data_IF_753099129611
#
_entry.id   IF_753099129611
#
_cell.length_a   1.000
_cell.length_b   1.000
_cell.length_c   1.000
_cell.angle_alpha   90.00
_cell.angle_beta   90.00
_cell.angle_gamma   90.00
#
_symmetry.space_group_name_H-M   'P 1'
#
loop_
_entity.id
_entity.type
_entity.pdbx_description
1 polymer ?
#
# COMPACT_ATOMS: atom_id res chain seq x y z
N UNK A 1 20.41 6.71 18.41
CA UNK A 1 20.08 6.69 17.23
C UNK A 1 19.86 7.96 16.62
N UNK A 2 20.56 8.29 15.62
CA UNK A 2 20.56 9.60 15.12
C UNK A 2 19.26 9.58 14.25
N UNK A 3 18.89 11.08 14.13
CA UNK A 3 17.46 11.56 13.55
C UNK A 3 17.20 11.17 12.04
N UNK A 4 18.75 11.39 11.34
CA UNK A 4 18.85 11.05 9.88
C UNK A 4 18.04 9.43 10.01
N UNK A 5 18.80 8.72 10.69
CA UNK A 5 18.71 7.07 10.50
C UNK A 5 17.45 6.66 10.91
N UNK A 6 16.72 7.34 11.94
CA UNK A 6 15.15 7.06 12.11
C UNK A 6 13.98 7.86 10.65
N UNK A 7 14.63 8.66 10.21
CA UNK A 7 13.76 9.14 9.05
C UNK A 7 14.21 8.64 7.88
N UNK A 8 15.43 7.95 7.76
CA UNK A 8 15.66 7.10 6.36
C UNK A 8 15.11 5.32 6.55
N UNK A 9 14.74 5.03 8.10
CA UNK A 9 14.11 4.04 7.93
C UNK A 9 12.41 3.71 8.19
N UNK A 10 11.78 5.31 8.38
CA UNK A 10 10.67 5.49 8.18
C UNK A 10 10.80 5.56 6.67
N UNK A 11 11.08 6.68 5.68
CA UNK A 11 11.09 6.63 4.58
C UNK A 11 11.18 5.09 4.16
N UNK A 12 12.04 4.33 4.40
CA UNK A 12 12.68 2.96 3.67
C UNK A 12 11.18 1.83 3.76
N UNK A 13 10.36 2.25 5.08
CA UNK A 13 9.28 1.35 5.33
C UNK A 13 7.61 1.73 4.55
N UNK A 14 7.55 3.03 4.23
CA UNK A 14 6.59 3.76 3.43
C UNK A 14 6.94 3.36 2.17
N UNK A 15 8.15 3.13 1.96
CA UNK A 15 8.69 2.94 0.01
C UNK A 15 8.50 1.85 -0.26
N UNK A 16 8.84 0.42 0.63
CA UNK A 16 8.48 -1.23 0.65
C UNK A 16 6.69 -1.16 0.72
N UNK A 17 5.96 -0.19 1.36
CA UNK A 17 4.45 -0.86 1.24
C UNK A 17 4.09 -0.35 0.03
N UNK A 18 4.24 1.08 -0.05
CA UNK A 18 4.28 1.85 -1.81
C UNK A 18 4.34 0.70 -3.18
N UNK A 19 5.44 0.17 -2.63
CA UNK A 19 5.72 -0.74 -3.77
C UNK A 19 5.29 -2.01 -4.03
N UNK A 20 4.46 -2.32 -2.75
CA UNK A 20 3.92 -3.46 -2.56
C UNK A 20 2.36 -3.33 -2.91
N UNK A 21 1.88 -1.78 -2.44
CA UNK A 21 0.46 -1.43 -2.92
C UNK A 21 0.38 -1.07 -4.72
N UNK A 22 1.71 -0.95 -5.10
CA UNK A 22 1.81 -0.20 -6.49
C UNK A 22 1.52 -2.14 -7.46
N UNK A 23 2.33 -2.88 -7.15
CA UNK A 23 2.31 -4.15 -7.56
C UNK A 23 1.15 -4.92 -7.48
N UNK A 24 0.15 -4.40 -6.39
CA UNK A 24 -1.04 -4.76 -5.88
C UNK A 24 -1.50 -4.12 -6.92
N UNK A 25 -2.03 -2.99 -7.26
CA UNK A 25 -2.99 -2.11 -8.19
C UNK A 25 -2.38 -2.83 -10.04
N UNK A 26 -1.35 -3.06 -10.12
CA UNK A 26 -1.13 -3.33 -11.82
C UNK A 26 -1.69 -5.24 -11.37
N UNK A 27 -1.49 -6.05 -10.76
CA UNK A 27 -1.61 -7.52 -10.25
C UNK A 27 -3.40 -6.92 -10.58
N UNK A 28 -4.24 -6.39 -9.51
CA UNK A 28 -5.39 -6.64 -9.82
C UNK A 28 -6.34 -6.16 -10.69
N UNK A 29 -5.39 -5.28 -12.06
CA UNK A 29 -6.14 -4.62 -12.77
C UNK A 29 -5.72 -5.59 -14.37
N UNK A 30 -5.28 -6.85 -14.16
CA UNK A 30 -4.41 -7.52 -15.37
C UNK A 30 -5.15 -9.40 -14.91
N UNK A 31 -5.48 -9.94 -16.39
CA UNK A 31 -5.17 -11.20 -15.42
C UNK A 31 -3.66 -11.99 -15.08
N UNK A 32 -3.84 -12.56 -14.13
CA UNK A 32 -2.83 -13.52 -13.12
C UNK A 32 -3.16 -14.27 -12.86
N UNK A 33 -1.86 -14.99 -12.46
CA UNK A 33 -1.75 -16.85 -12.40
C UNK A 33 -2.13 -16.61 -10.04
N UNK A 34 -3.11 -16.42 -9.21
CA UNK A 34 -2.94 -16.70 -7.88
C UNK A 34 -2.15 -17.50 -7.17
N UNK A 35 -1.54 -18.30 -8.21
CA UNK A 35 -0.85 -19.55 -7.84
C UNK A 35 0.70 -18.91 -7.36
N UNK A 36 0.83 -18.49 -7.72
CA UNK A 36 2.01 -17.80 -8.39
C UNK A 36 2.52 -17.13 -6.97
N UNK A 37 3.73 -17.55 -6.62
CA UNK A 37 4.30 -17.09 -5.13
C UNK A 37 4.31 -15.42 -5.10
N UNK A 38 5.10 -14.80 -6.07
CA UNK A 38 5.19 -12.66 -6.02
C UNK A 38 3.67 -12.60 -5.68
N UNK A 39 2.87 -12.80 -6.59
CA UNK A 39 0.95 -12.63 -6.04
C UNK A 39 0.92 -13.12 -4.55
N UNK A 40 0.80 -14.31 -4.28
CA UNK A 40 0.42 -14.86 -2.90
C UNK A 40 1.40 -13.61 -2.01
N UNK A 41 2.36 -13.05 -2.42
CA UNK A 41 3.01 -12.41 -1.01
C UNK A 41 2.45 -11.12 -0.90
N UNK A 42 2.14 -11.10 -2.49
CA UNK A 42 1.31 -9.20 -2.78
C UNK A 42 0.54 -9.04 -1.90
N UNK A 43 -0.36 -10.38 -2.07
CA UNK A 43 -1.69 -10.36 -1.69
C UNK A 43 -1.81 -10.11 0.00
N UNK A 44 -1.13 -11.12 0.40
CA UNK A 44 -0.64 -10.88 1.82
C UNK A 44 -0.46 -9.84 2.82
N UNK A 45 0.70 -9.15 2.11
CA UNK A 45 1.36 -8.09 2.72
C UNK A 45 -0.29 -7.06 2.62
N UNK A 46 -0.62 -6.57 1.34
CA UNK A 46 -1.52 -5.66 0.90
C UNK A 46 -2.80 -6.09 1.78
N UNK A 47 -3.51 -6.91 1.86
CA UNK A 47 -4.84 -7.19 2.26
C UNK A 47 -5.00 -6.62 3.30
N UNK A 48 -4.49 -6.97 4.43
CA UNK A 48 -5.16 -6.11 5.87
C UNK A 48 -5.17 -4.46 5.80
N UNK A 49 -4.50 -4.15 5.07
CA UNK A 49 -4.63 -2.26 4.76
C UNK A 49 -5.80 -2.38 3.46
N UNK A 50 -5.94 -3.24 2.45
CA UNK A 50 -6.84 -2.79 1.50
C UNK A 50 -8.57 -3.58 1.80
N UNK A 51 -8.29 -4.39 2.61
CA UNK A 51 -10.01 -4.85 3.11
C UNK A 51 -11.20 -3.89 3.71
N UNK A 52 -10.14 -3.11 4.86
CA UNK A 52 -11.08 -2.39 5.54
C UNK A 52 -11.68 -1.20 4.61
N UNK A 53 -10.76 -1.04 3.57
CA UNK A 53 -11.04 0.46 2.14
C UNK A 53 -12.00 -0.05 1.65
N UNK A 54 -12.03 -1.76 0.90
CA UNK A 54 -13.43 -2.51 0.69
C UNK A 54 -14.23 -2.87 0.75
N UNK A 55 -14.30 -2.97 2.59
CA UNK A 55 -15.59 -2.89 3.32
C UNK A 55 -16.33 -1.54 3.19
N UNK A 56 -15.68 -0.55 3.22
CA UNK A 56 -16.46 0.97 3.12
C UNK A 56 -16.81 0.94 1.89
N UNK A 57 -16.03 1.09 0.85
CA UNK A 57 -16.65 1.55 -0.05
C UNK A 57 -16.88 0.30 -1.40
N UNK A 58 -18.08 0.21 -1.22
CA UNK A 58 -18.41 -1.02 -2.26
C UNK A 58 -17.87 -0.96 -3.41
N UNK A 59 -17.24 -2.47 -4.02
CA UNK A 59 -16.73 -2.44 -5.31
C UNK A 59 -17.03 -2.03 -6.08
N UNK A 60 -17.42 -0.57 -6.71
CA UNK A 60 -17.52 -0.29 -8.18
C UNK A 60 -18.06 -1.62 -8.98
N UNK A 61 -19.68 -1.40 -9.03
CA UNK A 61 -19.76 -2.79 -10.07
C UNK A 61 -19.17 -2.58 -11.40
N UNK A 62 -18.34 -2.00 -11.60
CA UNK A 62 -17.29 -2.01 -13.30
C UNK A 62 -16.23 -3.16 -12.87
N UNK A 63 -16.51 -3.77 -11.24
CA UNK A 63 -15.30 -4.80 -11.25
C UNK A 63 -13.61 -4.45 -11.02
N UNK A 64 -14.12 -3.32 -11.36
CA UNK A 64 -12.00 -2.72 -11.43
C UNK A 64 -12.02 -2.59 -9.81
N UNK A 65 -10.78 -3.06 -9.05
CA UNK A 65 -10.50 -2.84 -7.53
C UNK A 65 -9.99 -1.49 -7.66
N UNK A 66 -10.39 0.11 -7.34
CA UNK A 66 -10.28 1.25 -7.16
C UNK A 66 -9.28 1.25 -5.62
N UNK A 67 -9.76 0.50 -4.76
CA UNK A 67 -9.13 0.38 -3.24
C UNK A 67 -7.75 0.37 -3.21
N UNK A 68 -6.75 -0.22 -3.90
CA UNK A 68 -5.28 0.29 -3.97
C UNK A 68 -4.97 1.93 -4.31
N UNK A 69 -5.35 2.10 -5.15
CA UNK A 69 -5.13 3.67 -5.35
C UNK A 69 -5.46 4.71 -4.20
N UNK A 70 -6.51 3.97 -3.60
CA UNK A 70 -6.46 4.71 -2.80
C UNK A 70 -5.79 4.88 -1.36
N UNK A 71 -5.56 3.23 -0.99
CA UNK A 71 -3.95 3.42 -0.35
C UNK A 71 -3.29 3.99 -0.49
N UNK A 72 -2.83 3.83 -1.59
CA UNK A 72 -1.60 4.92 -1.88
C UNK A 72 -1.77 6.33 -1.24
N UNK A 73 -3.02 6.37 -1.78
CA UNK A 73 -2.85 8.31 -1.35
C UNK A 73 -2.78 8.68 0.22
N UNK A 74 -3.72 7.23 1.06
CA UNK A 74 -3.70 7.12 2.59
C UNK A 74 -2.00 7.09 3.00
N UNK A 75 -1.16 5.74 2.18
CA UNK A 75 0.22 5.96 2.64
C UNK A 75 1.00 6.94 2.60
N UNK A 76 0.93 7.95 1.54
CA UNK A 76 1.52 9.13 1.21
C UNK A 76 1.60 10.38 2.52
N UNK A 77 -0.14 10.42 2.72
CA UNK A 77 -0.79 11.53 4.01
C UNK A 77 0.24 11.09 5.06
N UNK A 78 0.40 9.52 5.17
CA UNK A 78 0.69 8.99 6.58
C UNK A 78 1.87 8.95 6.26
N UNK A 79 2.92 8.63 5.47
CA UNK A 79 4.34 9.14 5.32
C UNK A 79 4.43 10.98 6.09
N UNK A 80 3.99 11.47 5.18
CA UNK A 80 4.25 13.07 5.25
C UNK A 80 3.71 13.29 6.73
N UNK A 81 2.67 12.60 7.52
CA UNK A 81 2.28 13.35 9.03
C UNK A 81 4.12 12.07 10.02
N UNK A 82 4.06 11.53 9.69
CA UNK A 82 5.15 10.81 10.30
C UNK A 82 6.49 11.41 9.46
N UNK A 83 6.64 11.53 9.17
CA UNK A 83 8.04 12.67 8.74
C UNK A 83 7.87 13.77 9.46
N UNK A 84 6.82 14.57 9.23
CA UNK A 84 6.59 15.72 9.99
C UNK A 84 6.89 15.64 11.86
N UNK A 85 6.44 14.95 11.97
CA UNK A 85 6.40 14.41 13.55
C UNK A 85 7.66 14.55 14.15
N UNK A 86 9.27 14.30 13.14
CA UNK A 86 10.27 13.94 13.42
C UNK A 86 11.14 15.46 12.89
N UNK A 87 10.76 16.39 12.34
CA UNK A 87 11.42 17.79 11.80
C UNK A 87 10.87 18.74 12.46
N UNK A 88 9.77 18.71 13.68
CA UNK A 88 9.49 19.73 14.28
C UNK A 88 9.91 18.78 15.56
#
# INVERSE_FOLDING_TARGET
MDILFTLKLVKGVFAILDLFVWARLIISWIPHDPNNDITRIVYKVTEPMLKPIRDIIPALSLGIDISPFILLVLLNIAESIALRTFVY
#
